data_IF_964222174899
#
_entry.id   IF_964222174899
#
_cell.length_a   1.000
_cell.length_b   1.000
_cell.length_c   1.000
_cell.angle_alpha   90.00
_cell.angle_beta   90.00
_cell.angle_gamma   90.00
#
_symmetry.space_group_name_H-M   'P 1'
#
loop_
_entity.id
_entity.type
_entity.pdbx_description
1 polymer ?
#
# COMPACT_ATOMS: atom_id res chain seq x y z
N UNK A 1 25.36 -9.82 0.25
CA UNK A 1 24.05 -9.33 0.39
C UNK A 1 23.88 -8.31 0.19
N UNK A 2 22.87 -7.67 -0.95
CA UNK A 2 22.49 -6.31 -0.71
C UNK A 2 22.27 -5.75 1.02
N UNK A 3 21.98 -4.66 1.01
CA UNK A 3 21.52 -4.21 2.62
C UNK A 3 20.41 -3.37 2.32
N UNK A 4 19.44 -4.45 2.59
CA UNK A 4 17.87 -4.54 2.11
C UNK A 4 17.12 -4.03 3.62
N UNK A 5 16.20 -2.76 3.71
CA UNK A 5 15.77 -2.08 4.95
C UNK A 5 14.28 -2.57 5.07
N UNK A 6 13.61 -3.32 5.56
CA UNK A 6 12.41 -3.78 6.06
C UNK A 6 11.62 -2.83 6.79
N UNK A 7 10.27 -1.78 6.17
CA UNK A 7 9.77 -0.70 6.75
C UNK A 7 8.53 -1.16 7.33
N UNK A 8 8.01 -0.67 7.86
CA UNK A 8 6.24 -0.91 8.22
C UNK A 8 5.73 0.39 8.54
N UNK A 9 4.59 0.89 7.59
CA UNK A 9 4.12 2.15 8.34
C UNK A 9 2.48 1.97 8.01
N UNK A 10 1.44 3.18 8.74
CA UNK A 10 0.75 3.26 8.48
C UNK A 10 0.63 4.48 8.93
N UNK A 11 -0.67 4.61 7.48
CA UNK A 11 -1.42 6.22 7.33
C UNK A 11 -2.97 5.37 8.36
N UNK A 12 -3.46 6.66 8.72
CA UNK A 12 -4.58 6.78 9.28
C UNK A 12 -5.63 7.12 8.37
N UNK A 13 -7.04 6.08 9.12
CA UNK A 13 -8.15 6.33 7.62
C UNK A 13 -7.99 7.99 7.42
N UNK A 14 -8.70 8.82 6.30
CA UNK A 14 -8.63 10.38 6.61
C UNK A 14 -10.03 9.89 6.21
N UNK A 15 -10.95 10.95 6.75
CA UNK A 15 -12.50 11.83 6.59
C UNK A 15 -12.55 13.14 5.98
N UNK A 16 -13.26 13.45 4.93
CA UNK A 16 -13.34 14.29 4.07
C UNK A 16 -14.56 14.91 4.12
N UNK A 17 -15.83 14.48 4.87
CA UNK A 17 -16.62 15.15 5.23
C UNK A 17 -16.84 16.30 5.72
N UNK A 18 -15.55 16.86 6.48
CA UNK A 18 -15.41 18.11 7.39
C UNK A 18 -14.30 18.92 6.67
N UNK A 19 -14.42 20.18 6.51
CA UNK A 19 -12.89 20.92 5.71
C UNK A 19 -12.00 21.31 6.96
N UNK A 20 -12.62 21.14 7.96
CA UNK A 20 -11.55 21.16 9.88
C UNK A 20 -10.39 20.16 9.29
N UNK A 21 -9.01 20.13 9.51
CA UNK A 21 -8.29 19.20 9.15
C UNK A 21 -8.03 18.38 10.53
N UNK A 22 -8.92 18.95 12.00
CA UNK A 22 -8.86 18.49 12.99
C UNK A 22 -10.36 17.52 13.34
N UNK A 23 -10.88 17.51 12.23
CA UNK A 23 -11.93 16.29 12.33
C UNK A 23 -11.79 15.42 11.33
N UNK A 24 -11.08 14.26 12.20
CA UNK A 24 -10.86 13.30 11.21
C UNK A 24 -11.35 11.71 11.79
N UNK A 25 -12.38 11.42 11.27
CA UNK A 25 -13.11 10.05 12.26
C UNK A 25 -12.37 8.85 11.51
N UNK A 26 -11.46 9.05 10.64
CA UNK A 26 -11.02 7.72 10.07
C UNK A 26 -12.00 6.70 9.18
N UNK A 27 -12.91 7.00 8.84
CA UNK A 27 -13.85 6.36 7.47
C UNK A 27 -13.62 5.67 6.34
N UNK A 28 -12.43 6.36 5.56
CA UNK A 28 -11.59 5.34 4.61
C UNK A 28 -10.94 4.00 4.79
N UNK A 29 -10.88 4.07 6.32
CA UNK A 29 -9.90 2.90 6.72
C UNK A 29 -8.40 3.10 6.98
N UNK A 30 -7.95 2.95 7.64
CA UNK A 30 -6.15 2.88 7.57
C UNK A 30 -5.61 2.00 6.77
N UNK A 31 -4.44 2.33 6.29
CA UNK A 31 -3.52 2.35 5.72
C UNK A 31 -2.29 1.25 6.18
N UNK A 32 -1.94 -0.10 5.97
CA UNK A 32 -0.70 -0.16 6.05
C UNK A 32 -0.28 -0.41 4.32
N UNK A 33 1.25 0.01 4.95
CA UNK A 33 2.13 -0.47 3.78
C UNK A 33 3.47 -0.93 4.56
N UNK A 34 3.84 -2.15 3.72
CA UNK A 34 4.93 -2.85 3.83
C UNK A 34 5.92 -2.97 2.78
N UNK A 35 7.10 -2.75 3.25
CA UNK A 35 8.00 -1.79 1.92
C UNK A 35 9.50 -2.48 2.32
N UNK A 36 9.96 -2.77 1.34
CA UNK A 36 11.57 -3.26 1.09
C UNK A 36 12.53 -1.95 0.11
N UNK A 37 13.05 -1.47 1.05
CA UNK A 37 14.37 -0.51 0.66
C UNK A 37 15.73 -0.88 0.79
N UNK A 38 16.13 -0.40 -0.38
CA UNK A 38 17.97 -1.12 -0.79
C UNK A 38 18.33 0.54 -1.88
N UNK A 39 19.37 0.37 -2.39
CA UNK A 39 20.51 1.37 -3.06
C UNK A 39 19.92 1.62 -4.36
N UNK A 40 19.09 0.65 -4.83
CA UNK A 40 18.57 1.05 -6.23
C UNK A 40 16.73 1.52 -6.17
N UNK A 41 16.26 1.46 -5.02
CA UNK A 41 14.69 1.65 -4.93
C UNK A 41 14.20 1.25 -3.87
N UNK A 42 12.72 1.11 -3.81
CA UNK A 42 12.39 0.54 -2.65
C UNK A 42 10.88 -0.42 -3.59
N UNK A 43 10.24 -1.34 -2.97
CA UNK A 43 9.03 -1.88 -3.89
C UNK A 43 8.40 -1.74 -2.11
N UNK A 44 6.90 -1.85 -2.21
CA UNK A 44 6.01 -2.00 -1.42
C UNK A 44 5.03 -3.06 -1.77
N UNK A 45 4.42 -3.34 -0.69
CA UNK A 45 2.91 -4.15 -0.83
C UNK A 45 2.20 -3.01 0.23
N UNK A 46 0.86 -2.86 -0.42
CA UNK A 46 -0.21 -1.65 0.47
C UNK A 46 -1.15 -2.22 0.62
N UNK A 47 -1.80 -2.27 1.75
CA UNK A 47 -3.58 -3.40 2.25
C UNK A 47 -4.02 -2.23 3.16
N UNK A 48 -5.06 -2.00 3.39
CA UNK A 48 -6.23 -1.51 4.40
C UNK A 48 -6.41 -3.12 5.26
N UNK A 49 -6.08 -3.04 6.42
CA UNK A 49 -6.39 -3.93 7.45
C UNK A 49 -8.16 -4.48 7.66
N UNK A 50 -8.92 -3.67 6.99
CA UNK A 50 -10.25 -3.68 7.42
C UNK A 50 -11.22 -3.38 8.80
N UNK A 51 -9.63 -2.25 9.29
CA UNK A 51 -10.56 -2.04 11.01
C UNK A 51 -10.69 -0.87 10.51
N UNK A 52 -12.01 -0.03 11.76
CA UNK A 52 -12.39 1.28 11.50
C UNK A 52 -12.58 1.36 13.09
N UNK A 53 -11.95 3.11 13.44
CA UNK A 53 -12.80 3.35 14.62
C UNK A 53 -14.19 3.29 14.74
N UNK A 54 -14.63 2.45 16.10
CA UNK A 54 -15.92 2.52 16.56
C UNK A 54 -16.94 3.20 15.98
N UNK A 55 -17.02 5.06 16.22
CA UNK A 55 -17.87 5.62 15.54
C UNK A 55 -17.77 5.75 13.81
N UNK A 56 -16.66 5.59 13.24
CA UNK A 56 -17.06 5.48 11.49
C UNK A 56 -17.35 3.91 11.79
N UNK A 57 -17.18 3.01 12.05
CA UNK A 57 -18.55 1.71 12.04
C UNK A 57 -19.43 2.05 12.02
N UNK A 58 -19.96 2.57 13.25
CA UNK A 58 -21.27 3.20 13.57
C UNK A 58 -22.26 3.55 12.68
N UNK A 59 -21.59 4.45 12.08
CA UNK A 59 -21.99 5.76 10.78
C UNK A 59 -22.32 4.46 9.53
N UNK A 60 -20.88 4.07 9.54
CA UNK A 60 -21.51 3.21 8.03
C UNK A 60 -22.60 2.20 8.23
N UNK A 61 -22.64 1.82 9.35
CA UNK A 61 -24.09 1.18 9.75
C UNK A 61 -25.42 1.30 9.72
N UNK A 62 -25.49 2.79 10.30
CA UNK A 62 -26.32 3.41 10.28
C UNK A 62 -26.43 3.84 8.87
N UNK A 63 -25.97 4.66 7.75
CA UNK A 63 -26.04 5.71 6.79
C UNK A 63 -26.42 4.48 5.55
N UNK A 64 -26.04 2.82 5.25
CA UNK A 64 -26.07 2.40 4.53
C UNK A 64 -27.48 1.38 4.64
N UNK A 65 -28.68 1.80 4.06
CA UNK A 65 -30.09 1.70 3.69
C UNK A 65 -30.06 0.77 3.16
N UNK A 66 -29.41 0.37 1.80
CA UNK A 66 -29.06 -0.10 0.38
C UNK A 66 -29.08 -1.54 0.51
N UNK A 67 -30.20 -2.43 0.62
CA UNK A 67 -29.73 -4.50 0.63
C UNK A 67 -28.67 -4.89 -0.50
N UNK A 68 -27.72 -4.03 -1.18
CA UNK A 68 -26.80 -4.93 -2.11
C UNK A 68 -25.70 -5.41 -0.91
N UNK A 69 -25.61 -4.46 0.36
CA UNK A 69 -24.68 -4.29 1.15
C UNK A 69 -24.41 -5.50 2.14
N UNK A 70 -25.84 -6.41 2.07
CA UNK A 70 -25.52 -7.83 3.45
C UNK A 70 -24.34 -8.41 3.34
N UNK A 71 -23.05 -8.76 1.86
CA UNK A 71 -22.35 -9.39 1.76
C UNK A 71 -21.27 -8.53 2.91
N UNK A 72 -21.53 -7.27 2.96
CA UNK A 72 -20.34 -6.57 3.80
C UNK A 72 -20.46 -6.00 5.02
N UNK A 73 -20.98 -6.87 6.05
CA UNK A 73 -21.46 -6.19 7.37
C UNK A 73 -20.25 -6.09 8.09
N UNK A 74 -19.17 -6.65 7.44
CA UNK A 74 -17.69 -6.40 7.95
C UNK A 74 -16.93 -5.22 6.96
N UNK A 75 -15.74 -4.95 7.45
CA UNK A 75 -15.54 -4.11 6.49
C UNK A 75 -13.90 -5.44 5.79
N UNK A 76 -14.06 -5.43 5.08
CA UNK A 76 -12.62 -6.84 4.55
C UNK A 76 -11.25 -6.00 3.67
N UNK A 77 -10.18 -6.86 4.69
CA UNK A 77 -9.34 -6.39 4.24
C UNK A 77 -9.28 -6.47 2.88
N UNK A 78 -8.01 -5.74 2.22
CA UNK A 78 -7.79 -5.28 0.82
C UNK A 78 -6.29 -5.09 0.54
N UNK A 79 -6.19 -5.75 -0.85
CA UNK A 79 -4.50 -5.61 -1.38
C UNK A 79 -4.70 -4.31 -2.23
N UNK A 80 -4.41 -2.78 -2.25
CA UNK A 80 -4.50 -2.12 -2.98
C UNK A 80 -3.73 -1.92 -4.10
N UNK A 81 -2.36 -2.04 -3.57
CA UNK A 81 -0.91 -2.10 -4.59
C UNK A 81 0.11 -2.83 -4.09
N UNK A 82 0.75 -3.69 -5.42
CA UNK A 82 2.63 -4.00 -5.18
C UNK A 82 3.49 -3.30 -5.94
N UNK A 83 4.23 -2.53 -5.42
CA UNK A 83 5.07 -1.58 -6.62
C UNK A 83 5.87 -1.12 -5.85
N UNK A 84 6.42 -0.70 -6.82
CA UNK A 84 7.90 -0.20 -6.51
C UNK A 84 8.27 1.33 -6.68
N UNK A 85 9.28 2.00 -6.32
CA UNK A 85 9.90 3.32 -6.64
C UNK A 85 11.36 3.10 -6.94
N UNK A 86 11.37 4.04 -8.33
CA UNK A 86 13.30 4.22 -8.55
C UNK A 86 13.18 5.16 -8.57
N UNK A 87 15.10 5.28 -8.74
CA UNK A 87 15.78 6.68 -9.54
C UNK A 87 15.70 6.81 -10.85
N UNK A 88 14.99 5.77 -11.78
CA UNK A 88 15.20 6.22 -12.75
C UNK A 88 13.91 5.43 -13.72
N UNK A 89 13.38 5.81 -15.17
CA UNK A 89 12.54 5.00 -15.78
C UNK A 89 12.63 3.90 -15.61
N UNK A 90 11.49 3.11 -15.88
CA UNK A 90 12.00 1.05 -15.73
C UNK A 90 11.09 0.61 -16.84
N UNK A 91 10.13 1.80 -17.66
CA UNK A 91 9.56 1.63 -19.09
C UNK A 91 9.66 2.62 -20.06
N UNK A 92 10.01 2.93 -21.30
CA UNK A 92 9.86 3.68 -22.20
C UNK A 92 8.53 4.25 -21.93
N UNK A 93 8.92 6.07 -21.81
CA UNK A 93 7.71 6.85 -21.41
C UNK A 93 7.38 6.88 -19.95
N UNK A 94 7.86 5.74 -19.01
CA UNK A 94 7.75 6.47 -17.74
C UNK A 94 7.89 8.37 -17.57
N UNK A 95 7.01 8.74 -16.80
CA UNK A 95 7.21 10.15 -16.20
C UNK A 95 7.45 9.86 -14.68
N UNK A 96 7.80 11.16 -13.92
CA UNK A 96 8.29 11.30 -13.38
C UNK A 96 6.73 11.22 -11.85
N UNK A 97 6.63 10.46 -10.93
CA UNK A 97 5.37 9.98 -10.47
C UNK A 97 5.28 10.83 -9.38
N UNK A 98 6.71 11.22 -8.59
CA UNK A 98 6.73 12.24 -7.54
C UNK A 98 8.27 12.86 -7.67
N UNK A 99 8.24 14.18 -7.34
CA UNK A 99 9.51 15.23 -7.28
C UNK A 99 10.15 14.94 -5.81
N UNK A 100 9.61 14.79 -4.56
CA UNK A 100 9.86 14.06 -3.17
C UNK A 100 9.48 13.08 -2.91
N UNK A 101 10.16 11.91 -2.95
CA UNK A 101 9.50 10.28 -2.53
C UNK A 101 10.16 10.38 -1.33
N UNK A 102 9.52 9.73 -0.18
CA UNK A 102 9.81 9.75 1.35
C UNK A 102 10.58 8.34 0.90
N UNK A 103 10.26 7.45 0.05
CA UNK A 103 11.15 6.06 -0.05
C UNK A 103 12.43 6.07 -0.89
N UNK A 104 12.64 7.31 -1.81
CA UNK A 104 13.92 8.18 -1.99
C UNK A 104 15.26 8.97 -1.37
N UNK A 105 14.46 9.11 0.02
CA UNK A 105 15.45 9.98 0.64
C UNK A 105 15.43 11.55 0.22
N UNK A 106 14.09 11.96 -0.34
CA UNK A 106 13.06 13.55 -1.06
C UNK A 106 13.63 13.51 -2.34
N UNK A 107 14.05 12.42 -3.20
CA UNK A 107 14.95 12.19 -4.74
C UNK A 107 13.31 11.72 -5.43
N UNK A 108 13.13 12.55 -6.64
CA UNK A 108 12.32 12.31 -7.91
C UNK A 108 12.24 10.65 -7.97
N UNK A 109 10.78 10.55 -7.65
CA UNK A 109 10.49 9.18 -8.06
C UNK A 109 10.18 8.61 -9.64
N UNK A 110 10.78 7.60 -10.08
CA UNK A 110 9.40 6.54 -10.85
C UNK A 110 8.59 5.53 -10.29
N UNK A 111 7.14 5.70 -10.03
CA UNK A 111 6.56 4.46 -9.79
C UNK A 111 5.95 3.58 -10.65
N UNK A 112 5.61 2.02 -10.28
CA UNK A 112 4.93 1.38 -10.76
C UNK A 112 3.99 0.39 -9.92
N UNK A 113 2.75 -0.02 -10.54
CA UNK A 113 2.29 -0.87 -9.37
C UNK A 113 0.96 -1.70 -9.88
N UNK A 114 0.70 -2.64 -9.23
CA UNK A 114 -0.34 -3.64 -9.39
C UNK A 114 -1.63 -4.00 -8.24
N UNK A 115 -2.93 -3.18 -8.75
CA UNK A 115 -3.93 -3.54 -8.02
C UNK A 115 -4.50 -5.44 -7.78
N UNK A 116 -4.13 -5.81 -9.23
CA UNK A 116 -4.25 -7.42 -9.12
C UNK A 116 -3.18 -8.08 -8.63
N UNK A 117 -2.32 -7.72 -8.50
CA UNK A 117 -1.17 -8.73 -8.23
C UNK A 117 -1.57 -8.34 -6.31
N UNK A 118 -1.91 -7.27 -5.88
CA UNK A 118 -2.00 -7.26 -4.21
C UNK A 118 -3.16 -7.92 -4.06
N UNK A 119 -4.64 -7.99 -4.65
CA UNK A 119 -5.80 -8.92 -5.02
C UNK A 119 -5.05 -10.22 -4.24
N UNK A 120 -3.99 -10.52 -5.16
CA UNK A 120 -3.35 -12.19 -4.35
C UNK A 120 -2.18 -12.20 -3.60
N UNK A 121 -2.05 -11.27 -3.51
CA UNK A 121 -1.28 -11.19 -2.48
C UNK A 121 -1.94 -10.88 -1.03
N UNK A 122 -2.47 -10.10 -0.78
CA UNK A 122 -3.45 -10.20 0.63
C UNK A 122 -3.98 -11.36 1.08
N UNK A 123 -4.17 -12.64 0.36
CA UNK A 123 -5.08 -13.89 0.61
C UNK A 123 -3.77 -14.46 1.03
N UNK A 124 -2.31 -14.62 0.51
CA UNK A 124 -1.01 -15.11 1.11
C UNK A 124 -0.30 -14.31 2.57
N UNK A 125 -0.59 -13.59 2.38
CA UNK A 125 -0.48 -12.52 3.32
C UNK A 125 -1.43 -12.88 4.33
N UNK A 126 -2.88 -13.09 4.31
CA UNK A 126 -3.67 -13.53 5.75
C UNK A 126 -3.44 -14.73 5.95
N UNK A 127 -2.92 -15.79 4.95
CA UNK A 127 -3.00 -16.70 5.51
C UNK A 127 -1.57 -17.58 5.79
N UNK A 128 -0.16 -16.69 5.68
CA UNK A 128 0.75 -16.99 5.66
C UNK A 128 1.82 -16.16 6.52
N UNK A 129 0.69 -14.79 6.68
CA UNK A 129 1.17 -13.74 7.57
C UNK A 129 2.51 -12.77 7.01
N UNK A 130 3.94 -12.15 7.73
CA UNK A 130 5.20 -11.66 7.48
C UNK A 130 5.96 -12.41 7.25
N UNK A 131 6.08 -13.75 7.43
CA UNK A 131 6.90 -14.55 7.16
C UNK A 131 7.12 -15.34 5.24
N UNK A 132 6.03 -15.05 4.66
CA UNK A 132 5.79 -15.04 3.87
C UNK A 132 6.14 -13.76 2.51
N UNK A 133 5.56 -12.85 3.27
CA UNK A 133 5.67 -11.33 2.84
C UNK A 133 7.10 -11.07 2.92
N UNK A 134 7.93 -11.28 3.28
CA UNK A 134 8.94 -10.45 3.30
C UNK A 134 10.09 -10.92 2.27
N UNK A 135 10.16 -12.41 2.05
CA UNK A 135 10.79 -12.86 1.16
C UNK A 135 10.39 -12.76 -0.12
N UNK A 136 9.15 -12.24 0.18
CA UNK A 136 7.75 -12.78 -1.80
C UNK A 136 8.61 -10.72 -1.86
N UNK A 137 8.84 -9.68 -0.89
CA UNK A 137 8.89 -8.36 -1.29
C UNK A 137 10.55 -8.23 -1.58
N UNK A 138 11.58 -9.03 -0.82
CA UNK A 138 13.21 -9.46 -1.61
C UNK A 138 12.64 -9.73 -2.56
N UNK A 139 12.21 -10.72 -3.25
CA UNK A 139 11.99 -11.68 -4.77
C UNK A 139 11.43 -10.30 -5.33
N UNK A 140 10.42 -9.61 -5.26
CA UNK A 140 10.16 -8.81 -6.44
C UNK A 140 11.19 -7.61 -5.92
N UNK A 141 11.79 -6.83 -4.97
CA UNK A 141 12.81 -6.37 -5.48
C UNK A 141 13.71 -6.71 -6.34
N UNK A 142 14.16 -7.88 -6.30
CA UNK A 142 15.23 -8.67 -7.43
C UNK A 142 14.98 -8.38 -8.65
N UNK A 143 13.58 -8.49 -8.75
CA UNK A 143 13.22 -8.68 -9.90
C UNK A 143 12.49 -7.72 -10.67
N UNK A 144 12.84 -6.30 -9.57
CA UNK A 144 12.48 -5.03 -10.43
C UNK A 144 13.62 -4.81 -10.73
N UNK A 145 14.62 -4.86 -9.67
CA UNK A 145 15.53 -4.16 -9.87
C UNK A 145 17.53 -4.77 -9.74
N UNK A 146 17.16 -6.18 -10.04
CA UNK A 146 18.16 -6.95 -10.52
C UNK A 146 18.86 -7.38 -11.95
N UNK A 147 17.98 -6.94 -12.85
CA UNK A 147 18.26 -6.57 -14.43
C UNK A 147 18.61 -5.33 -14.30
N UNK A 148 19.63 -5.05 -14.32
CA UNK A 148 20.16 -3.96 -15.26
C UNK A 148 20.46 -4.24 -16.77
N UNK A 149 19.65 -3.79 -17.47
CA UNK A 149 20.08 -3.44 -18.99
C UNK A 149 21.11 -2.40 -18.96
N UNK A 150 22.07 -2.49 -19.29
CA UNK A 150 23.44 -1.72 -19.88
C UNK A 150 23.00 -0.77 -20.77
#
# INVERSE_FOLDING_TARGET
MEDLQRHVTFVPGFDKRSSDPHKNYGINGGQFSFIIKGPKGAVHFVMTPGVFPRSALEHLINHNNNSATKMHKYPMQTGYDVGYHSHAPRHKGQEICQQECKWLDGKPCYSGGSALRAGEWIEKFLELGTEWLWPALEKYYHEEFGFSVG
#
